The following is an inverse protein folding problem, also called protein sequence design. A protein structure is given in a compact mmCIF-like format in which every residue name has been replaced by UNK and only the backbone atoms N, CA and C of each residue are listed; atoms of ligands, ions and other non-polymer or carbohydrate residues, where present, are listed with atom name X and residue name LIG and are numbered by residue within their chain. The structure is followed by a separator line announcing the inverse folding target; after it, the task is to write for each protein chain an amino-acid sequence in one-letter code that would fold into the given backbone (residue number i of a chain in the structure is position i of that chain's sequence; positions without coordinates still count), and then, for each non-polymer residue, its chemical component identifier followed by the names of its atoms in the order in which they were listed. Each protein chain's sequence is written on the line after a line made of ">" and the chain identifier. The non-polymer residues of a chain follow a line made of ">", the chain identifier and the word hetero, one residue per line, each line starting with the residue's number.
data_IF_755951197621
#
_entry.id   IF_755951197621
#
_cell.length_a   1.000
_cell.length_b   1.000
_cell.length_c   1.000
_cell.angle_alpha   90.00
_cell.angle_beta   90.00
_cell.angle_gamma   90.00
#
_symmetry.space_group_name_H-M   'P 1'
#
loop_
_entity.id
_entity.type
_entity.pdbx_description
1 polymer ?
#
# COMPACT_ATOMS: atom_id res chain seq x y z
N UNK A 1 -24.31 11.79 25.35
CA UNK A 1 -24.57 11.93 23.41
C UNK A 1 -23.45 12.34 22.89
N UNK A 2 -22.43 11.75 22.63
CA UNK A 2 -21.16 12.20 21.73
C UNK A 2 -21.83 12.74 20.19
N UNK A 3 -21.84 13.49 19.67
CA UNK A 3 -22.13 13.32 18.07
C UNK A 3 -21.43 12.63 17.30
N UNK A 4 -22.09 12.24 16.74
CA UNK A 4 -20.59 11.02 15.80
C UNK A 4 -19.84 12.13 14.65
N UNK A 5 -18.70 12.02 15.12
CA UNK A 5 -17.25 12.16 14.03
C UNK A 5 -17.69 11.79 12.29
N UNK A 6 -17.64 12.37 11.82
CA UNK A 6 -17.60 11.93 10.63
C UNK A 6 -16.02 11.40 9.90
N UNK A 7 -15.27 12.16 10.36
CA UNK A 7 -14.04 11.59 10.39
C UNK A 7 -13.33 12.26 11.61
N UNK A 8 -11.79 11.61 11.31
CA UNK A 8 -11.03 11.18 12.95
C UNK A 8 -9.86 11.82 12.05
N UNK A 9 -8.90 12.78 12.35
CA UNK A 9 -7.66 13.73 11.71
C UNK A 9 -7.12 12.83 12.91
N UNK A 10 -5.83 12.49 12.53
CA UNK A 10 -4.55 12.41 12.95
C UNK A 10 -3.55 13.32 13.08
N UNK A 11 -3.01 14.06 13.90
CA UNK A 11 -1.88 14.83 13.89
C UNK A 11 -0.73 14.31 14.88
N UNK A 12 0.62 13.56 13.77
CA UNK A 12 1.52 12.95 14.89
C UNK A 12 2.98 13.53 14.57
N UNK A 13 3.55 14.44 15.77
CA UNK A 13 4.87 14.85 15.62
C UNK A 13 5.69 14.03 16.55
N UNK A 14 5.80 12.88 16.78
CA UNK A 14 6.74 12.33 17.93
C UNK A 14 7.55 11.58 16.29
N UNK A 15 9.15 11.19 16.66
CA UNK A 15 9.40 10.86 15.72
C UNK A 15 9.65 9.32 15.52
N UNK A 16 8.67 8.38 16.49
CA UNK A 16 8.30 6.85 16.27
C UNK A 16 6.73 6.96 17.15
N UNK A 17 5.59 7.00 16.27
CA UNK A 17 4.24 7.14 17.11
C UNK A 17 3.72 5.85 17.41
N UNK A 18 2.75 5.41 18.29
CA UNK A 18 2.26 4.12 17.69
C UNK A 18 0.96 4.43 17.86
N UNK A 19 0.01 3.86 16.47
CA UNK A 19 -1.31 4.36 15.97
C UNK A 19 -2.43 2.82 15.98
N UNK A 20 -3.08 2.84 17.62
CA UNK A 20 -4.11 1.51 16.95
C UNK A 20 -5.36 2.24 17.31
N UNK A 21 -5.96 1.54 16.25
CA UNK A 21 -7.08 1.97 15.56
C UNK A 21 -8.60 0.66 15.66
N UNK A 22 -9.18 0.46 16.36
CA UNK A 22 -10.20 -0.29 16.04
C UNK A 22 -11.26 -0.29 14.60
N UNK A 23 -11.87 0.92 14.61
CA UNK A 23 -12.83 1.33 13.50
C UNK A 23 -13.10 2.96 13.77
N UNK A 24 -12.76 3.19 12.74
CA UNK A 24 -13.47 4.65 12.26
C UNK A 24 -14.11 4.86 11.16
N UNK A 25 -15.51 6.19 10.85
CA UNK A 25 -15.47 6.09 9.29
C UNK A 25 -14.86 6.86 8.81
N UNK A 26 -14.02 7.62 8.88
CA UNK A 26 -13.61 7.98 8.03
C UNK A 26 -11.83 8.28 8.97
N UNK A 27 -10.61 8.14 8.27
CA UNK A 27 -9.69 8.24 8.58
C UNK A 27 -8.56 8.76 8.28
N UNK A 28 -7.94 10.53 8.52
CA UNK A 28 -6.68 10.69 7.81
C UNK A 28 -5.85 11.47 8.64
N UNK A 29 -4.89 10.54 8.11
CA UNK A 29 -3.43 10.91 8.89
C UNK A 29 -2.39 11.75 7.65
N UNK A 30 -2.00 12.77 8.55
CA UNK A 30 -0.90 13.65 8.03
C UNK A 30 0.28 13.79 9.29
N UNK A 31 0.96 13.67 9.37
CA UNK A 31 2.22 13.03 9.89
C UNK A 31 3.77 12.71 9.35
N UNK A 32 4.70 13.35 9.85
CA UNK A 32 6.44 13.52 9.29
C UNK A 32 6.66 13.00 10.37
N UNK A 33 6.33 11.87 11.19
CA UNK A 33 7.34 10.60 11.69
C UNK A 33 8.84 10.09 11.45
N UNK A 34 9.90 9.99 11.57
CA UNK A 34 10.62 8.93 11.45
C UNK A 34 10.26 7.59 11.08
N UNK A 35 9.96 7.22 12.00
CA UNK A 35 8.76 5.43 11.89
C UNK A 35 8.03 5.17 12.78
N UNK A 36 6.87 5.50 12.08
CA UNK A 36 5.61 5.49 12.27
C UNK A 36 4.57 3.90 12.41
N UNK A 37 4.41 3.33 13.41
CA UNK A 37 3.86 2.19 13.67
C UNK A 37 2.69 2.14 13.57
N UNK A 38 1.65 2.54 12.43
CA UNK A 38 0.11 2.10 12.55
C UNK A 38 -0.76 1.02 12.04
N UNK A 39 -1.12 0.41 12.77
CA UNK A 39 -2.23 -0.69 12.83
C UNK A 39 -4.20 -0.39 12.80
N UNK A 40 -4.78 -0.72 11.86
CA UNK A 40 -6.26 -0.45 11.85
C UNK A 40 -7.06 -1.54 11.29
N UNK A 41 -8.46 -1.41 12.14
CA UNK A 41 -8.83 -2.95 12.20
C UNK A 41 -10.13 -2.59 10.50
N UNK A 42 -10.40 -1.32 10.92
CA UNK A 42 -11.44 -1.36 9.83
C UNK A 42 -11.77 0.33 9.97
N UNK A 43 -11.64 0.61 9.04
CA UNK A 43 -12.08 2.26 8.26
C UNK A 43 -12.74 2.28 6.85
N UNK A 44 -13.78 2.52 6.85
CA UNK A 44 -14.56 2.75 5.28
C UNK A 44 -13.51 3.33 4.13
N UNK A 45 -12.99 4.74 4.50
CA UNK A 45 -12.09 5.02 3.96
C UNK A 45 -11.02 5.54 4.93
N UNK A 46 -9.75 5.73 4.02
CA UNK A 46 -8.14 5.69 4.98
C UNK A 46 -7.43 6.71 3.88
N UNK A 47 -7.03 7.76 4.29
CA UNK A 47 -6.60 8.50 3.97
C UNK A 47 -4.97 9.00 4.40
N UNK A 48 -3.90 8.40 3.82
CA UNK A 48 -2.50 8.78 4.73
C UNK A 48 -1.65 9.77 3.47
N UNK A 49 -1.22 10.46 4.24
CA UNK A 49 -0.58 11.50 3.97
C UNK A 49 0.41 12.30 4.38
N UNK A 50 1.39 11.49 4.18
CA UNK A 50 2.99 11.40 5.11
C UNK A 50 4.04 10.96 4.67
N UNK A 51 5.74 11.81 5.10
CA UNK A 51 7.22 11.23 4.90
C UNK A 51 7.74 10.75 5.44
N UNK A 52 7.39 9.31 6.47
CA UNK A 52 8.40 9.02 7.25
C UNK A 52 9.17 8.28 6.29
N UNK A 53 10.64 8.15 7.16
CA UNK A 53 11.79 7.20 6.78
C UNK A 53 11.18 5.94 6.34
N UNK A 54 10.61 5.19 7.41
CA UNK A 54 10.47 3.81 7.51
C UNK A 54 9.18 3.87 8.05
N UNK A 55 8.07 4.03 7.27
CA UNK A 55 6.89 3.44 8.28
C UNK A 55 6.18 2.00 8.04
N UNK A 56 5.78 1.67 9.52
CA UNK A 56 5.09 -0.02 8.94
C UNK A 56 3.39 0.52 9.51
N UNK A 57 3.09 -0.32 8.50
CA UNK A 57 1.64 0.17 8.52
C UNK A 57 0.80 -1.50 7.80
N UNK A 58 -0.02 -1.69 9.06
CA UNK A 58 -0.70 -2.69 9.18
C UNK A 58 -2.65 -2.18 8.62
N UNK A 59 -2.91 -3.06 7.68
CA UNK A 59 -4.24 -2.96 8.05
C UNK A 59 -5.22 -4.11 7.35
N UNK A 60 -6.14 -4.24 8.40
CA UNK A 60 -7.20 -5.96 8.51
C UNK A 60 -7.97 -5.56 7.24
N UNK A 61 -8.80 -4.39 6.93
CA UNK A 61 -10.00 -3.67 6.46
C UNK A 61 -10.52 -2.59 6.01
N UNK A 62 -10.39 -2.31 4.92
CA UNK A 62 -10.33 -1.07 4.69
C UNK A 62 -11.00 -1.14 2.98
N UNK A 63 -12.23 -0.48 2.46
CA UNK A 63 -12.92 -0.17 1.68
C UNK A 63 -12.64 0.91 0.45
N UNK A 64 -11.69 2.01 1.02
CA UNK A 64 -10.84 2.66 -0.10
C UNK A 64 -9.76 2.95 0.39
N UNK A 65 -8.61 2.60 0.33
CA UNK A 65 -7.43 2.99 1.01
C UNK A 65 -6.24 3.83 -0.11
N UNK A 66 -6.00 5.22 0.34
CA UNK A 66 -5.05 6.18 -0.67
C UNK A 66 -3.83 6.56 0.61
N UNK A 67 -2.92 5.86 -0.16
CA UNK A 67 -1.40 6.24 0.31
C UNK A 67 -0.99 7.38 -0.86
N UNK A 68 -0.45 8.60 -0.31
CA UNK A 68 0.00 9.90 -0.83
C UNK A 68 1.36 10.27 0.07
N UNK A 69 2.75 9.22 -0.31
CA UNK A 69 4.11 9.59 0.88
C UNK A 69 5.53 9.12 -0.33
N UNK A 70 6.23 9.56 0.59
CA UNK A 70 7.47 9.40 -0.09
C UNK A 70 8.19 8.69 0.94
N UNK A 71 8.11 7.69 1.49
CA UNK A 71 9.12 7.23 2.92
C UNK A 71 10.26 6.49 1.42
N UNK A 72 11.09 6.69 2.93
CA UNK A 72 12.45 5.85 2.33
C UNK A 72 12.61 4.06 2.21
N UNK A 73 11.91 3.58 3.09
CA UNK A 73 11.82 2.02 3.50
C UNK A 73 10.41 2.00 3.51
N UNK A 74 9.26 1.55 3.03
CA UNK A 74 7.97 1.51 3.98
C UNK A 74 8.09 -0.12 3.89
N UNK A 75 7.30 -0.50 5.09
CA UNK A 75 6.55 -1.92 5.01
C UNK A 75 5.11 -1.82 5.34
N UNK A 76 4.46 -2.26 4.09
CA UNK A 76 3.28 -2.33 4.30
C UNK A 76 2.26 -3.65 3.95
N UNK A 77 1.52 -4.15 4.82
CA UNK A 77 0.66 -5.21 5.25
C UNK A 77 -0.62 -4.89 4.78
N UNK A 78 -1.38 -5.69 3.73
CA UNK A 78 -2.99 -5.34 3.77
C UNK A 78 -3.75 -6.58 3.70
N UNK A 79 -4.89 -6.90 4.78
CA UNK A 79 -5.36 -8.58 4.69
C UNK A 79 -6.42 -7.95 3.52
N UNK A 80 -7.24 -7.26 3.22
CA UNK A 80 -8.19 -6.89 2.43
C UNK A 80 -8.85 -5.47 1.96
N UNK A 81 -9.05 -5.01 1.32
CA UNK A 81 -9.67 -4.15 0.54
C UNK A 81 -10.19 -3.90 -0.97
N UNK A 82 -11.32 -3.28 -0.92
CA UNK A 82 -12.11 -3.35 -2.84
C UNK A 82 -11.30 -2.94 -3.57
N UNK A 83 -10.54 -1.26 -2.83
CA UNK A 83 -10.24 -0.35 -3.41
C UNK A 83 -8.91 -0.23 -2.93
N UNK A 84 -7.91 -0.36 -3.67
CA UNK A 84 -6.36 0.50 -3.35
C UNK A 84 -5.65 1.16 -4.31
N UNK A 85 -5.39 2.63 -3.87
CA UNK A 85 -4.24 3.25 -4.76
C UNK A 85 -3.08 3.39 -3.98
N UNK A 86 -1.81 3.69 -4.48
CA UNK A 86 -1.16 4.11 -3.84
C UNK A 86 -0.46 5.08 -4.89
N UNK A 87 0.18 5.48 -4.48
CA UNK A 87 1.00 6.88 -5.06
C UNK A 87 2.25 7.46 -4.50
N UNK A 88 3.58 6.40 -4.50
CA UNK A 88 4.93 6.78 -3.34
C UNK A 88 5.81 6.48 -4.28
N UNK A 89 7.12 7.43 -3.94
CA UNK A 89 8.65 6.91 -4.33
C UNK A 89 9.59 6.51 -3.52
N UNK A 90 9.71 5.30 -2.57
CA UNK A 90 10.12 4.54 -1.52
C UNK A 90 10.97 4.08 -2.60
N UNK A 91 12.46 4.49 -1.92
CA UNK A 91 13.60 3.67 -1.95
C UNK A 91 13.44 2.26 -2.49
N UNK A 92 12.96 1.46 -1.33
CA UNK A 92 13.10 0.22 -0.96
C UNK A 92 11.44 -0.06 -0.59
N UNK A 93 10.56 -0.74 -1.09
CA UNK A 93 9.41 -0.83 -0.48
C UNK A 93 9.22 -2.36 0.03
N UNK A 94 8.78 -2.80 0.85
CA UNK A 94 8.14 -4.00 1.62
C UNK A 94 6.50 -4.13 0.96
N UNK A 95 6.06 -4.52 0.48
CA UNK A 95 4.69 -4.59 0.35
C UNK A 95 4.09 -6.16 0.56
N UNK A 96 2.96 -6.01 1.14
CA UNK A 96 2.11 -7.86 0.98
C UNK A 96 0.76 -7.18 1.13
N UNK A 97 0.37 -7.66 0.12
CA UNK A 97 -1.07 -7.73 -0.03
C UNK A 97 -2.24 -9.20 -0.51
N UNK A 98 -2.44 -9.60 0.49
CA UNK A 98 -3.68 -10.60 0.12
C UNK A 98 -4.99 -10.87 -0.87
N UNK A 99 -6.11 -9.70 -0.29
CA UNK A 99 -6.44 -9.82 -1.50
C UNK A 99 -7.04 -8.52 -1.84
N UNK A 100 -7.28 -7.98 -2.99
CA UNK A 100 -8.08 -6.38 -3.51
C UNK A 100 -8.46 -6.96 -4.76
N UNK A 101 -9.95 -6.74 -4.75
CA UNK A 101 -10.82 -7.17 -6.21
C UNK A 101 -10.31 -5.87 -7.09
N UNK A 102 -9.64 -5.08 -6.90
CA UNK A 102 -9.03 -3.57 -7.40
C UNK A 102 -7.63 -3.08 -7.22
N UNK A 103 -6.49 -3.45 -7.41
CA UNK A 103 -5.52 -3.00 -6.85
C UNK A 103 -4.83 -1.43 -8.26
N UNK A 104 -3.97 -0.84 -8.10
CA UNK A 104 -3.27 0.78 -8.97
C UNK A 104 -2.60 1.30 -7.68
N UNK A 105 -1.48 0.58 -8.39
CA UNK A 105 0.14 1.22 -7.59
C UNK A 105 0.53 2.00 -8.88
N UNK A 106 1.13 3.54 -8.68
CA UNK A 106 1.83 4.03 -9.41
C UNK A 106 3.45 4.70 -8.30
N UNK A 107 4.19 3.70 -8.55
CA UNK A 107 5.57 4.52 -7.99
C UNK A 107 6.67 3.98 -8.59
N UNK A 108 7.72 4.79 -8.70
CA UNK A 108 9.48 4.41 -8.93
C UNK A 108 10.40 4.33 -8.04
N UNK A 109 10.31 2.74 -7.38
CA UNK A 109 10.92 2.41 -6.57
C UNK A 109 12.17 2.01 -6.94
N UNK A 110 13.21 2.34 -6.05
CA UNK A 110 15.04 1.99 -6.88
C UNK A 110 15.08 0.17 -6.46
N UNK A 111 14.08 -0.76 -5.49
CA UNK A 111 14.06 -2.11 -5.51
C UNK A 111 13.11 -2.28 -5.01
N UNK A 112 12.05 -2.78 -5.45
CA UNK A 112 10.63 -2.88 -4.56
C UNK A 112 10.88 -4.45 -4.14
N UNK A 113 10.24 -4.53 -3.63
CA UNK A 113 9.89 -6.64 -2.92
C UNK A 113 7.54 -5.97 -3.22
N UNK A 114 7.41 -6.95 -3.78
CA UNK A 114 6.28 -6.80 -3.65
C UNK A 114 5.40 -8.37 -3.58
N UNK A 115 4.42 -8.81 -2.91
CA UNK A 115 3.86 -10.12 -2.82
C UNK A 115 2.43 -9.77 -2.75
N UNK A 116 1.84 -10.72 -3.51
CA UNK A 116 0.44 -10.34 -3.87
C UNK A 116 -0.67 -12.00 -3.97
N UNK A 117 -1.47 -11.99 -3.44
CA UNK A 117 -1.88 -13.57 -3.43
C UNK A 117 -3.03 -13.38 -4.10
N UNK A 118 -4.14 -12.58 -4.07
CA UNK A 118 -5.45 -12.69 -4.80
C UNK A 118 -5.89 -11.61 -5.45
N UNK A 119 -5.54 -11.32 -6.84
CA UNK A 119 -6.11 -9.84 -7.24
C UNK A 119 -7.12 -10.11 -8.60
N UNK A 120 -8.24 -10.11 -8.95
CA UNK A 120 -9.00 -10.23 -9.68
C UNK A 120 -8.61 -8.90 -11.10
N UNK A 121 -8.51 -8.28 -10.65
CA UNK A 121 -7.96 -6.98 -11.66
C UNK A 121 -6.51 -6.18 -10.89
N UNK A 122 -5.55 -6.26 -11.45
CA UNK A 122 -4.21 -5.55 -11.12
C UNK A 122 -3.24 -4.79 -12.53
N UNK A 123 -2.96 -3.21 -11.90
CA UNK A 123 -2.53 -2.66 -12.48
C UNK A 123 -1.70 -2.15 -11.66
N UNK A 124 0.27 -2.36 -12.53
CA UNK A 124 1.01 -1.54 -11.58
C UNK A 124 1.97 -0.78 -12.89
N UNK A 125 1.84 0.45 -12.72
CA UNK A 125 2.99 1.28 -13.36
C UNK A 125 4.26 1.71 -12.44
N UNK A 126 5.07 1.42 -12.89
CA UNK A 126 6.67 1.78 -11.87
C UNK A 126 7.62 1.49 -12.86
N UNK A 127 9.08 2.00 -12.69
CA UNK A 127 9.87 1.88 -13.08
C UNK A 127 11.15 1.78 -12.84
N UNK A 128 10.91 0.73 -11.40
CA UNK A 128 12.15 -0.03 -10.42
C UNK A 128 13.18 -0.27 -11.49
N UNK A 129 14.54 0.63 -10.80
CA UNK A 129 15.91 -0.44 -10.79
C UNK A 129 15.92 -2.00 -10.99
N UNK A 130 15.74 -2.25 -9.78
CA UNK A 130 15.27 -4.18 -9.99
C UNK A 130 14.24 -4.33 -8.51
N UNK A 131 12.73 -4.85 -9.42
CA UNK A 131 12.24 -5.18 -8.74
C UNK A 131 12.39 -6.49 -8.44
N UNK A 132 11.64 -6.99 -7.15
CA UNK A 132 11.15 -8.53 -7.42
C UNK A 132 9.43 -8.65 -6.73
N UNK A 133 9.17 -9.49 -7.36
CA UNK A 133 7.57 -9.52 -7.63
C UNK A 133 6.91 -10.63 -7.41
N UNK A 134 6.11 -11.45 -6.36
CA UNK A 134 5.58 -12.97 -6.44
C UNK A 134 4.24 -12.62 -6.47
N UNK A 135 3.32 -12.98 -7.65
CA UNK A 135 1.96 -12.71 -7.55
C UNK A 135 1.69 -14.45 -7.60
N UNK A 136 0.38 -15.07 -6.95
CA UNK A 136 -0.01 -16.44 -6.52
C UNK A 136 -1.13 -16.19 -7.67
N UNK A 137 -2.11 -15.35 -7.38
CA UNK A 137 -3.15 -15.54 -8.76
C UNK A 137 -3.93 -13.92 -9.24
N UNK A 138 -3.54 -14.01 -10.42
CA UNK A 138 -4.91 -12.90 -10.91
C UNK A 138 -5.26 -12.83 -12.59
N UNK A 139 -6.16 -13.30 -12.41
CA UNK A 139 -7.17 -13.35 -14.31
C UNK A 139 -6.74 -12.13 -14.83
N UNK A 140 -6.80 -11.38 -14.37
CA UNK A 140 -6.44 -9.67 -15.22
C UNK A 140 -5.13 -9.26 -14.95
N UNK A 141 -3.72 -8.92 -15.55
CA UNK A 141 -2.48 -8.33 -14.93
C UNK A 141 -2.41 -7.42 -16.08
N UNK A 142 -2.11 -6.33 -15.51
CA UNK A 142 -1.65 -5.53 -16.38
C UNK A 142 -0.22 -4.63 -15.25
N UNK A 143 1.07 -4.88 -16.23
CA UNK A 143 2.36 -4.31 -15.78
C UNK A 143 3.19 -3.51 -16.43
N UNK A 144 3.00 -2.30 -16.31
CA UNK A 144 3.81 -1.08 -17.19
C UNK A 144 5.15 -0.66 -16.40
N UNK A 145 6.53 -1.56 -16.48
CA UNK A 145 7.47 -1.30 -16.02
C UNK A 145 8.59 -1.49 -17.46
N UNK A 146 9.59 -0.50 -17.17
CA UNK A 146 10.94 -0.65 -17.81
C UNK A 146 11.98 -0.91 -17.02
N UNK A 147 12.09 -2.10 -16.18
CA UNK A 147 13.05 -2.56 -14.99
C UNK A 147 14.48 -2.84 -15.84
N UNK A 148 15.11 -2.22 -15.15
CA UNK A 148 16.57 -2.48 -15.43
C UNK A 148 17.66 -4.36 -15.15
N UNK A 149 16.72 -4.52 -14.05
CA UNK A 149 17.06 -6.31 -13.63
C UNK A 149 15.57 -6.66 -12.81
N UNK A 150 14.71 -7.00 -13.68
CA UNK A 150 13.72 -7.75 -12.67
C UNK A 150 13.64 -9.03 -12.77
N UNK A 151 13.24 -9.48 -11.13
CA UNK A 151 12.46 -10.96 -11.14
C UNK A 151 10.77 -11.21 -10.32
N UNK A 152 10.34 -11.52 -11.47
CA UNK A 152 8.95 -11.94 -11.13
C UNK A 152 8.59 -13.43 -10.99
N UNK A 153 8.10 -13.84 -10.10
CA UNK A 153 7.36 -15.40 -9.99
C UNK A 153 5.51 -15.29 -10.23
N UNK A 154 5.30 -16.64 -10.95
CA UNK A 154 3.60 -16.49 -11.34
C UNK A 154 3.69 -17.61 -10.83
N UNK A 155 2.34 -18.22 -10.21
CA UNK A 155 2.19 -19.51 -9.32
C UNK A 155 0.93 -19.94 -10.44
N UNK A 156 0.26 -19.23 -11.46
CA UNK A 156 -1.09 -19.33 -12.37
C UNK A 156 -1.15 -19.01 -13.15
N UNK A 157 -1.81 -19.19 -14.66
CA UNK A 157 -1.93 -18.87 -16.00
C UNK A 157 -2.77 -17.32 -15.84
N UNK A 158 -1.65 -16.33 -15.76
CA UNK A 158 -2.06 -14.80 -15.51
C UNK A 158 -2.01 -14.42 -16.87
N UNK A 159 -2.86 -13.60 -17.86
CA UNK A 159 -2.55 -12.31 -18.79
C UNK A 159 -1.97 -11.62 -18.53
N UNK A 160 -0.46 -11.43 -18.66
CA UNK A 160 0.29 -10.30 -18.75
C UNK A 160 0.56 -9.64 -20.20
N UNK A 161 -0.14 -8.37 -20.04
CA UNK A 161 0.92 -7.74 -20.90
C UNK A 161 1.60 -6.55 -19.98
N UNK A 162 3.07 -6.76 -20.83
CA UNK A 162 4.05 -6.22 -20.72
C UNK A 162 4.68 -5.02 -21.71
N UNK A 163 4.58 -3.86 -21.38
CA UNK A 163 4.91 -2.92 -22.59
C UNK A 163 6.03 -2.06 -22.29
#
# INVERSE_FOLDING_TARGET
>A
MLESFPALLILCDPSAPYTMLESSPALLILCDPSAPYTMLESSPALLILCDPSAPYTMLESSPTLLILCDPSAPYTMLESSPTLLILCDPSAPYTMLESSPTLLILCDPSAPYTMLESFPALLILCDPSAPYTMLESSPTLLILCDPSAPYTMLEFPCVVNLV
#
